data_IF_747334879772
#
_entry.id   IF_747334879772
#
_cell.length_a   1.000
_cell.length_b   1.000
_cell.length_c   1.000
_cell.angle_alpha   90.00
_cell.angle_beta   90.00
_cell.angle_gamma   90.00
#
_symmetry.space_group_name_H-M   'P 1'
#
loop_
_entity.id
_entity.type
_entity.pdbx_description
1 polymer ?
#
# COMPACT_ATOMS: atom_id res chain seq x y z
N UNK A 1 15.05 28.87 10.14
CA UNK A 1 15.31 28.44 8.15
C UNK A 1 14.45 28.74 7.83
N UNK A 2 13.07 28.91 8.17
CA UNK A 2 12.11 29.21 6.75
C UNK A 2 12.56 30.58 6.56
N UNK A 3 13.00 31.33 7.08
CA UNK A 3 13.71 33.12 6.88
C UNK A 3 14.90 32.89 6.29
N UNK A 4 15.57 31.41 5.97
CA UNK A 4 16.55 31.15 4.91
C UNK A 4 16.51 31.11 3.95
N UNK A 5 15.05 30.47 3.61
CA UNK A 5 14.77 30.19 2.08
C UNK A 5 14.93 31.47 1.31
N UNK A 6 15.24 31.42 0.33
CA UNK A 6 15.20 32.76 -0.55
C UNK A 6 14.97 33.73 -0.06
N UNK A 7 15.67 34.72 0.68
CA UNK A 7 15.30 36.06 1.40
C UNK A 7 15.14 37.31 0.62
N UNK A 8 15.06 36.88 -0.79
CA UNK A 8 15.03 38.71 -1.83
C UNK A 8 13.67 38.30 -2.18
N UNK A 9 12.97 37.25 -2.43
CA UNK A 9 12.05 36.28 -3.08
C UNK A 9 10.74 36.24 -2.57
N UNK A 10 10.95 35.39 -1.24
CA UNK A 10 10.15 35.23 -0.14
C UNK A 10 10.27 36.29 0.78
N UNK A 11 8.94 36.39 1.61
CA UNK A 11 8.48 37.69 2.42
C UNK A 11 7.59 36.79 3.58
N UNK A 12 7.83 36.61 5.03
CA UNK A 12 6.66 36.36 5.77
C UNK A 12 5.82 37.57 6.15
N UNK A 13 4.67 37.05 5.99
CA UNK A 13 3.47 38.32 6.24
C UNK A 13 3.03 38.20 7.89
N UNK A 14 3.71 39.00 8.41
CA UNK A 14 2.87 39.05 9.74
C UNK A 14 1.89 40.67 9.81
N UNK A 15 1.07 40.26 10.78
CA UNK A 15 0.32 38.90 10.88
C UNK A 15 0.03 38.23 9.85
N UNK A 16 -0.13 36.66 10.27
CA UNK A 16 -0.77 35.63 9.24
C UNK A 16 -2.50 36.39 8.88
N UNK A 17 -2.20 35.59 7.51
CA UNK A 17 -3.56 35.68 6.85
C UNK A 17 -5.07 34.80 7.95
N UNK A 18 -6.05 35.25 8.42
CA UNK A 18 -6.93 34.51 8.64
C UNK A 18 -7.34 33.24 8.41
N UNK A 19 -6.98 32.53 9.28
CA UNK A 19 -7.42 30.97 9.28
C UNK A 19 -5.31 30.28 9.22
N UNK A 20 -5.07 31.13 9.08
CA UNK A 20 -3.24 30.22 8.63
C UNK A 20 -2.50 30.54 9.47
N UNK A 21 -1.72 29.73 10.09
CA UNK A 21 -0.52 30.31 10.71
C UNK A 21 0.62 30.90 10.10
N UNK A 22 0.54 30.44 8.72
CA UNK A 22 1.92 31.10 7.99
C UNK A 22 1.22 31.27 6.40
N UNK A 23 1.34 32.87 6.40
CA UNK A 23 1.30 33.31 4.99
C UNK A 23 2.63 33.60 4.50
N UNK A 24 3.13 33.11 3.16
CA UNK A 24 3.81 33.95 2.28
C UNK A 24 3.67 34.39 1.42
N UNK A 25 4.56 35.56 0.96
CA UNK A 25 4.16 36.35 -0.01
C UNK A 25 5.59 36.46 -0.95
N UNK A 26 4.91 36.51 -2.36
CA UNK A 26 6.18 35.74 -3.51
C UNK A 26 6.36 37.20 -3.76
N UNK A 27 7.46 37.56 -4.05
CA UNK A 27 7.91 39.01 -5.25
C UNK A 27 8.22 38.30 -6.97
N UNK A 28 7.15 38.29 -7.65
CA UNK A 28 7.62 37.79 -9.03
C UNK A 28 8.53 38.84 -9.65
N UNK A 29 8.12 39.73 -9.33
CA UNK A 29 9.67 41.13 -9.93
C UNK A 29 11.08 40.73 -9.86
N UNK A 30 11.20 39.88 -8.39
CA UNK A 30 12.62 39.58 -8.04
C UNK A 30 12.92 37.66 -8.43
N UNK A 31 11.91 37.56 -9.38
CA UNK A 31 12.02 36.01 -9.60
C UNK A 31 12.82 35.79 -10.89
N UNK A 32 14.36 34.99 -10.99
CA UNK A 32 15.25 35.10 -11.56
C UNK A 32 14.43 34.32 -13.04
N UNK A 33 14.48 34.53 -14.24
CA UNK A 33 14.09 33.50 -15.47
C UNK A 33 14.98 32.52 -15.92
N UNK A 34 15.78 32.06 -15.02
CA UNK A 34 16.90 30.67 -15.36
C UNK A 34 16.75 29.29 -14.69
N UNK A 35 17.42 28.86 -14.96
CA UNK A 35 17.44 27.14 -14.03
C UNK A 35 17.06 27.38 -12.45
N UNK A 36 17.69 28.77 -11.71
CA UNK A 36 17.40 29.28 -10.70
C UNK A 36 16.01 29.42 -9.81
N UNK A 37 14.95 30.01 -11.48
CA UNK A 37 13.61 29.60 -10.98
C UNK A 37 12.92 28.39 -10.26
N UNK A 38 13.68 27.00 -10.76
CA UNK A 38 13.06 25.74 -10.65
C UNK A 38 13.38 25.43 -9.02
N UNK A 39 14.63 25.89 -9.05
CA UNK A 39 15.19 25.96 -7.48
C UNK A 39 14.12 26.48 -6.49
N UNK A 40 13.80 28.07 -6.98
CA UNK A 40 13.01 28.37 -5.83
C UNK A 40 11.76 28.07 -5.48
N UNK A 41 10.83 27.64 -7.19
CA UNK A 41 9.95 27.25 -6.72
C UNK A 41 10.03 25.59 -6.31
N UNK A 42 11.12 24.84 -6.01
CA UNK A 42 11.32 23.64 -5.53
C UNK A 42 11.74 23.86 -3.63
N UNK A 43 12.01 24.76 -3.57
CA UNK A 43 12.57 25.27 -2.21
C UNK A 43 11.06 25.85 -1.69
N UNK A 44 10.10 26.52 -2.27
CA UNK A 44 9.28 27.24 -1.59
C UNK A 44 7.76 26.05 -1.24
N UNK A 45 7.81 24.98 -2.72
CA UNK A 45 6.81 23.64 -2.28
C UNK A 45 7.51 23.04 -1.17
N UNK A 46 8.77 23.29 -1.01
CA UNK A 46 8.75 22.22 0.37
C UNK A 46 8.70 23.08 1.52
N UNK A 47 8.11 24.14 1.74
CA UNK A 47 8.02 24.97 2.88
C UNK A 47 7.74 24.19 4.45
N UNK A 48 6.55 23.39 3.78
CA UNK A 48 5.97 22.57 4.84
C UNK A 48 7.09 21.60 5.54
N UNK A 49 7.52 20.91 4.35
CA UNK A 49 8.68 19.86 4.89
C UNK A 49 9.75 20.25 5.35
N UNK A 50 10.12 21.21 4.92
CA UNK A 50 11.21 21.96 5.91
C UNK A 50 11.01 22.36 7.04
N UNK A 51 9.79 23.40 7.45
CA UNK A 51 9.31 23.49 9.10
C UNK A 51 9.44 22.17 9.69
N UNK A 52 8.49 21.30 9.39
CA UNK A 52 8.58 19.91 10.00
C UNK A 52 9.87 19.34 10.63
N UNK A 53 10.70 19.24 9.36
CA UNK A 53 12.20 18.70 9.13
C UNK A 53 12.96 19.37 10.35
N UNK A 54 12.79 21.04 10.33
CA UNK A 54 13.54 21.75 11.42
C UNK A 54 13.28 21.43 12.55
N UNK A 55 12.02 21.46 12.98
CA UNK A 55 11.96 20.48 14.26
C UNK A 55 12.23 18.99 14.68
N UNK A 56 12.07 18.33 14.01
CA UNK A 56 12.38 16.89 14.05
C UNK A 56 14.13 16.93 14.22
N UNK A 57 14.86 17.80 13.58
CA UNK A 57 16.14 17.71 13.29
C UNK A 57 16.91 18.43 15.15
N UNK A 58 15.87 19.54 15.28
CA UNK A 58 16.44 19.73 16.92
C UNK A 58 15.86 18.75 17.89
N UNK A 59 14.95 17.79 17.91
CA UNK A 59 14.71 17.18 18.58
C UNK A 59 15.72 15.87 18.30
N UNK A 60 16.19 15.59 17.44
CA UNK A 60 16.93 14.28 17.17
C UNK A 60 18.55 15.07 17.58
N UNK A 61 18.95 16.29 17.62
CA UNK A 61 20.17 16.75 17.97
C UNK A 61 20.28 16.63 19.56
N UNK A 62 19.44 16.97 20.11
CA UNK A 62 18.79 17.34 21.89
C UNK A 62 18.91 15.86 22.15
N UNK A 63 18.90 14.65 21.11
CA UNK A 63 18.69 13.38 22.12
C UNK A 63 19.20 12.90 23.63
N UNK A 64 20.67 13.79 23.77
CA UNK A 64 21.11 12.96 25.39
C UNK A 64 21.38 14.22 25.92
N UNK A 65 20.53 15.42 25.45
CA UNK A 65 20.48 16.65 26.98
C UNK A 65 19.94 16.34 27.70
N UNK A 66 20.05 16.30 28.73
CA UNK A 66 19.85 15.65 30.28
C UNK A 66 18.55 16.69 30.41
N UNK A 67 17.57 16.95 30.22
CA UNK A 67 16.01 17.59 30.46
C UNK A 67 15.43 16.68 30.65
N UNK A 68 15.75 16.16 31.96
CA UNK A 68 14.74 15.10 32.63
C UNK A 68 13.89 15.59 33.83
N UNK A 69 12.64 15.93 32.75
CA UNK A 69 11.35 16.14 33.72
C UNK A 69 11.18 15.10 34.20
N UNK A 70 11.03 14.65 35.76
CA UNK A 70 10.69 13.19 35.89
C UNK A 70 8.74 13.47 36.06
N UNK A 71 8.33 13.75 34.92
CA UNK A 71 7.10 13.45 34.57
C UNK A 71 6.57 12.31 32.85
N UNK A 72 5.37 12.11 32.50
CA UNK A 72 4.78 11.44 32.19
C UNK A 72 4.82 12.18 30.38
N UNK A 73 5.96 11.23 29.54
CA UNK A 73 6.50 12.14 28.69
C UNK A 73 5.67 12.44 27.59
N UNK A 74 5.62 13.83 27.34
CA UNK A 74 4.47 14.32 26.36
C UNK A 74 4.61 14.26 24.85
N UNK A 75 3.78 13.52 24.63
CA UNK A 75 3.96 13.33 23.08
C UNK A 75 3.45 14.52 21.87
N UNK A 76 4.80 14.76 20.98
CA UNK A 76 4.24 15.41 20.08
C UNK A 76 3.98 15.45 18.90
N UNK A 77 2.57 15.64 18.86
CA UNK A 77 2.11 15.28 17.72
C UNK A 77 2.60 16.08 16.42
N UNK A 78 2.87 15.61 15.51
CA UNK A 78 3.76 15.91 13.77
C UNK A 78 2.46 15.70 12.68
N UNK A 79 1.98 16.86 12.06
CA UNK A 79 1.27 16.51 10.77
C UNK A 79 1.76 17.12 9.41
N UNK A 80 2.46 15.98 8.80
CA UNK A 80 2.81 16.21 7.36
C UNK A 80 1.53 15.46 6.37
N UNK A 81 1.10 14.24 6.89
CA UNK A 81 -0.67 14.76 6.01
C UNK A 81 -1.22 14.90 7.08
N UNK A 82 -2.44 15.20 6.39
CA UNK A 82 -3.61 15.85 7.59
C UNK A 82 -4.36 14.83 8.02
N UNK A 83 -4.39 13.69 7.82
CA UNK A 83 -5.17 12.13 8.01
C UNK A 83 -4.23 11.19 8.69
N UNK A 84 -2.56 11.42 8.71
CA UNK A 84 -1.69 10.47 9.32
C UNK A 84 -0.74 11.41 10.08
N UNK A 85 -1.75 12.30 11.13
CA UNK A 85 -0.49 12.62 12.59
C UNK A 85 0.31 11.33 12.81
N UNK A 86 2.00 11.64 13.20
CA UNK A 86 2.53 10.58 14.01
C UNK A 86 3.24 11.31 15.30
N UNK A 87 3.42 10.55 16.29
CA UNK A 87 3.94 10.80 17.28
C UNK A 87 5.54 11.28 17.75
N UNK A 88 5.97 12.23 18.45
CA UNK A 88 7.23 12.23 19.06
C UNK A 88 7.37 12.14 20.08
N UNK A 89 7.81 11.37 20.69
CA UNK A 89 7.98 11.00 22.37
C UNK A 89 9.40 11.24 22.66
N UNK A 90 10.45 12.29 23.80
CA UNK A 90 11.42 12.18 23.82
C UNK A 90 11.40 11.29 25.56
N UNK A 91 12.39 10.64 25.17
CA UNK A 91 13.08 9.79 26.56
C UNK A 91 14.02 9.85 26.85
N UNK A 92 14.76 9.84 27.92
CA UNK A 92 15.78 10.58 28.41
C UNK A 92 17.34 9.61 27.33
N UNK A 93 17.20 8.85 26.89
CA UNK A 93 18.68 8.25 26.23
C UNK A 93 17.48 8.08 24.49
N UNK A 94 16.42 8.46 24.24
CA UNK A 94 15.85 7.77 22.65
C UNK A 94 15.20 8.73 22.48
N UNK A 95 14.42 8.97 21.72
CA UNK A 95 13.22 9.53 21.02
C UNK A 95 12.03 8.36 19.96
N UNK A 96 11.05 7.75 20.53
CA UNK A 96 10.31 7.16 20.36
C UNK A 96 9.17 7.86 19.60
N UNK A 97 8.98 7.35 18.08
CA UNK A 97 8.60 7.72 16.75
C UNK A 97 7.37 6.47 16.23
N UNK A 98 6.12 6.84 17.07
CA UNK A 98 5.13 6.32 16.52
C UNK A 98 3.99 6.84 15.89
N UNK A 99 3.91 5.57 15.06
CA UNK A 99 2.81 6.09 13.40
C UNK A 99 1.88 4.75 13.41
N UNK A 100 0.47 5.47 14.48
CA UNK A 100 -0.69 5.38 14.27
C UNK A 100 -0.96 4.85 12.15
N UNK A 101 -1.34 3.61 12.38
CA UNK A 101 -1.57 3.23 10.79
C UNK A 101 -3.10 3.13 10.57
N UNK A 102 -3.30 4.06 9.46
CA UNK A 102 -4.52 3.53 9.08
C UNK A 102 -4.78 3.13 7.45
N UNK A 103 -5.59 2.28 7.08
CA UNK A 103 -6.08 1.90 5.85
C UNK A 103 -7.50 2.10 5.90
N UNK A 104 -8.10 2.00 4.32
CA UNK A 104 -9.23 2.20 3.82
C UNK A 104 -9.92 0.82 3.35
N UNK A 105 -8.87 -0.01 3.07
CA UNK A 105 -9.75 -1.07 2.82
C UNK A 105 -9.04 -2.21 3.85
N UNK A 106 -10.02 -3.36 4.49
CA UNK A 106 -9.74 -4.51 4.87
C UNK A 106 -8.08 -5.24 4.31
N UNK A 107 -8.59 -5.70 2.74
CA UNK A 107 -7.01 -6.12 2.43
C UNK A 107 -5.99 -5.45 2.65
N UNK A 108 -5.92 -4.20 2.53
CA UNK A 108 -4.78 -4.02 2.50
C UNK A 108 -4.30 -3.81 4.16
N UNK A 109 -5.37 -3.94 5.44
CA UNK A 109 -4.68 -4.07 6.44
C UNK A 109 -4.29 -5.04 6.50
N UNK A 110 -5.01 -6.63 6.30
CA UNK A 110 -4.02 -7.87 6.33
C UNK A 110 -2.88 -7.75 5.62
N UNK A 111 -2.61 -6.47 4.37
CA UNK A 111 -1.31 -6.78 4.02
C UNK A 111 -0.16 -6.35 4.62
N UNK A 112 -0.35 -5.40 5.27
CA UNK A 112 0.16 -4.56 5.78
C UNK A 112 0.80 -4.85 7.29
N UNK A 113 -0.29 -5.62 7.95
CA UNK A 113 0.20 -6.54 9.00
C UNK A 113 0.79 -7.37 8.91
N UNK A 114 1.07 -8.33 8.02
CA UNK A 114 2.14 -9.16 7.17
C UNK A 114 3.68 -8.33 7.25
N UNK A 115 3.21 -7.40 6.72
CA UNK A 115 4.44 -6.77 6.48
C UNK A 115 5.10 -6.05 7.96
N UNK A 116 4.16 -5.46 8.45
CA UNK A 116 4.94 -5.11 9.88
C UNK A 116 5.65 -6.13 10.58
N UNK A 117 5.03 -7.60 10.67
CA UNK A 117 5.23 -8.52 11.24
C UNK A 117 6.76 -8.99 10.70
N UNK A 118 7.26 -8.88 9.15
CA UNK A 118 7.85 -9.12 8.69
C UNK A 118 9.27 -8.16 8.60
N UNK A 119 8.67 -7.13 9.11
CA UNK A 119 9.81 -6.05 9.55
C UNK A 119 10.09 -6.14 10.87
N UNK A 120 9.57 -6.42 11.30
CA UNK A 120 10.08 -6.46 12.91
C UNK A 120 10.80 -7.86 13.31
N UNK A 121 10.74 -9.02 12.20
CA UNK A 121 11.66 -9.95 12.85
C UNK A 121 12.62 -9.82 11.72
N UNK A 122 12.43 -9.00 10.86
CA UNK A 122 14.30 -9.00 9.94
C UNK A 122 14.76 -7.61 10.61
N UNK A 123 14.58 -6.50 11.47
CA UNK A 123 15.00 -5.88 12.71
C UNK A 123 15.84 -6.45 13.66
N UNK A 124 14.84 -7.75 14.21
CA UNK A 124 15.33 -8.34 15.37
C UNK A 124 16.89 -9.47 14.97
N UNK A 125 17.45 -9.09 13.34
CA UNK A 125 18.25 -10.06 13.26
C UNK A 125 19.69 -9.26 13.38
N UNK A 126 20.76 -9.91 14.00
CA UNK A 126 21.97 -9.04 14.57
C UNK A 126 22.73 -8.58 13.30
N UNK A 127 22.49 -8.63 11.78
CA UNK A 127 22.72 -8.24 10.76
C UNK A 127 22.47 -6.73 10.87
N UNK A 128 21.24 -6.47 11.28
CA UNK A 128 20.94 -5.51 11.39
C UNK A 128 20.99 -4.34 12.88
N UNK A 129 22.09 -4.84 13.63
CA UNK A 129 21.66 -4.32 14.75
C UNK A 129 22.36 -2.48 14.89
N UNK A 130 22.60 -2.26 13.69
CA UNK A 130 22.84 -0.57 13.19
C UNK A 130 21.72 0.26 13.28
N UNK A 131 20.67 -0.74 13.14
CA UNK A 131 19.17 0.07 12.22
C UNK A 131 18.37 0.59 13.49
N UNK A 132 17.95 1.46 13.84
CA UNK A 132 16.58 1.99 14.75
C UNK A 132 16.09 0.32 15.40
N UNK A 133 15.60 0.41 16.28
CA UNK A 133 14.51 -1.21 16.56
C UNK A 133 13.50 -0.33 16.49
N UNK A 134 12.42 -1.08 15.53
CA UNK A 134 10.78 -1.15 15.23
C UNK A 134 10.48 -1.99 15.33
N UNK A 135 9.17 -1.52 16.23
CA UNK A 135 7.75 -2.38 16.90
C UNK A 135 6.74 -2.24 16.29
N UNK A 136 5.63 -3.19 16.43
CA UNK A 136 4.44 -3.11 15.90
C UNK A 136 3.43 -3.66 16.95
N UNK A 137 2.45 -2.73 17.31
CA UNK A 137 1.26 -3.40 18.46
C UNK A 137 0.09 -2.80 18.16
N UNK A 138 -0.86 -3.91 18.00
CA UNK A 138 -2.20 -3.16 17.65
C UNK A 138 -2.45 -2.53 18.49
N UNK A 139 -2.34 -2.55 19.95
CA UNK A 139 -2.89 -1.06 20.73
C UNK A 139 -2.27 -0.35 20.66
N UNK A 140 -2.29 1.20 21.49
CA UNK A 140 -1.35 2.35 21.49
C UNK A 140 -1.27 2.38 22.45
N UNK A 141 0.48 2.68 22.23
CA UNK A 141 1.42 2.85 23.03
C UNK A 141 0.95 3.14 24.84
N UNK A 142 1.43 3.42 25.84
CA UNK A 142 0.90 3.77 27.14
C UNK A 142 1.25 5.28 26.94
N UNK A 143 2.23 5.96 26.32
CA UNK A 143 2.82 7.31 26.08
C UNK A 143 2.00 8.51 25.06
N UNK A 144 1.15 7.24 24.57
CA UNK A 144 -0.09 8.05 23.50
C UNK A 144 -1.61 8.01 24.22
N UNK A 145 -1.63 7.93 25.84
CA UNK A 145 -2.85 7.87 26.12
C UNK A 145 -3.11 9.32 26.67
N UNK A 146 -4.40 9.57 26.42
CA UNK A 146 -4.57 10.79 26.84
C UNK A 146 -4.69 11.67 25.35
N UNK A 147 -4.28 11.23 24.55
CA UNK A 147 -4.63 12.13 22.75
C UNK A 147 -5.86 11.69 22.41
N UNK A 148 -6.45 12.76 21.92
CA UNK A 148 -7.99 12.17 20.65
C UNK A 148 -8.15 11.39 20.30
N UNK A 149 -9.04 10.12 20.70
CA UNK A 149 -9.47 9.23 20.39
C UNK A 149 -9.40 9.02 18.86
N UNK A 150 -9.98 10.10 18.26
CA UNK A 150 -9.67 9.75 16.37
C UNK A 150 -8.02 9.80 16.30
N UNK A 151 -7.15 9.86 16.64
CA UNK A 151 -5.79 9.92 16.68
C UNK A 151 -5.31 8.67 16.64
N UNK A 152 -6.02 7.73 17.78
CA UNK A 152 -5.83 6.36 18.83
C UNK A 152 -6.12 5.65 18.26
N UNK A 153 -7.90 5.76 17.33
CA UNK A 153 -8.54 4.42 16.69
C UNK A 153 -7.95 4.40 15.04
N UNK A 154 -7.37 3.31 15.50
CA UNK A 154 -6.60 2.52 14.39
C UNK A 154 -6.89 1.03 13.70
N UNK A 155 -6.66 1.11 12.57
CA UNK A 155 -7.14 -0.56 11.98
C UNK A 155 -5.86 -1.47 11.67
N UNK A 156 -4.80 -0.82 11.47
CA UNK A 156 -3.57 -1.06 11.05
C UNK A 156 -2.25 -1.19 12.30
N UNK A 157 -2.97 -0.67 13.36
CA UNK A 157 -1.89 -0.59 14.73
C UNK A 157 -0.80 0.66 14.69
N UNK A 158 0.12 0.33 15.89
CA UNK A 158 1.12 1.32 16.00
C UNK A 158 2.38 1.16 15.82
N UNK A 159 3.11 1.70 14.82
CA UNK A 159 4.72 1.09 14.40
C UNK A 159 5.17 1.91 15.48
N UNK A 160 6.52 1.59 15.64
CA UNK A 160 7.48 2.66 16.54
C UNK A 160 8.32 2.62 16.37
N UNK A 161 9.42 3.23 16.46
CA UNK A 161 10.88 3.33 16.18
C UNK A 161 11.48 3.77 17.22
N UNK A 162 12.56 2.96 17.84
CA UNK A 162 13.56 3.75 18.67
C UNK A 162 14.86 4.32 18.32
N UNK A 163 14.97 5.88 18.40
CA UNK A 163 15.98 6.40 17.86
C UNK A 163 17.07 7.10 19.00
N UNK A 164 18.03 6.46 19.36
CA UNK A 164 18.87 6.94 20.88
C UNK A 164 19.70 7.36 19.66
N UNK A 165 21.03 7.96 20.53
CA UNK A 165 22.00 9.08 19.76
C UNK A 165 22.61 8.65 18.81
N UNK A 166 23.31 7.29 18.92
CA UNK A 166 24.08 6.34 17.76
C UNK A 166 23.56 6.51 16.56
N UNK A 167 22.23 6.52 16.83
CA UNK A 167 21.63 6.17 15.24
C UNK A 167 21.87 7.74 14.15
N UNK A 168 22.07 8.39 15.05
CA UNK A 168 22.09 10.11 14.45
C UNK A 168 23.72 10.59 14.52
N UNK A 169 23.97 9.62 15.56
CA UNK A 169 25.83 10.44 15.24
C UNK A 169 26.53 9.71 14.17
N UNK A 170 27.26 10.99 13.27
CA UNK A 170 27.74 11.14 12.60
C UNK A 170 26.60 11.20 11.03
N UNK A 171 25.56 10.30 10.75
CA UNK A 171 25.09 10.43 9.88
C UNK A 171 23.61 11.30 10.06
N UNK A 172 24.06 12.10 8.85
CA UNK A 172 23.31 13.26 8.15
C UNK A 172 21.76 13.37 8.73
N UNK A 173 21.56 13.53 9.88
CA UNK A 173 19.82 13.66 10.37
C UNK A 173 18.98 14.00 9.87
N UNK A 174 19.20 14.69 8.41
CA UNK A 174 18.44 14.32 7.45
C UNK A 174 17.76 13.55 6.73
N UNK A 175 18.84 12.22 6.76
CA UNK A 175 17.96 10.82 6.45
C UNK A 175 17.36 10.48 7.28
N UNK A 176 17.42 10.31 8.39
CA UNK A 176 16.35 10.03 9.34
C UNK A 176 14.89 10.67 9.52
N UNK A 177 15.13 12.05 9.22
CA UNK A 177 14.06 12.95 9.01
C UNK A 177 13.30 12.78 7.75
N UNK A 178 13.93 12.69 6.95
CA UNK A 178 13.31 11.77 5.45
C UNK A 178 12.56 11.27 5.41
N UNK A 179 12.88 10.08 6.01
CA UNK A 179 12.80 8.27 6.26
C UNK A 179 11.39 8.97 6.85
N UNK A 180 11.33 9.36 8.48
CA UNK A 180 10.11 9.62 9.08
C UNK A 180 9.20 10.15 8.43
N UNK A 181 9.20 11.14 8.14
CA UNK A 181 8.38 12.16 7.35
C UNK A 181 7.47 11.13 6.39
N UNK A 182 8.06 10.17 5.44
CA UNK A 182 8.00 9.68 4.73
C UNK A 182 7.52 8.01 4.87
N UNK A 183 7.18 7.92 6.15
CA UNK A 183 7.41 6.73 6.65
C UNK A 183 5.85 6.24 6.10
N UNK A 184 4.82 6.76 6.27
CA UNK A 184 3.04 6.62 5.56
C UNK A 184 3.14 6.75 4.25
N UNK A 185 3.85 7.33 3.44
CA UNK A 185 3.66 6.95 2.23
C UNK A 185 4.34 6.18 1.61
N UNK A 186 5.62 5.57 2.08
CA UNK A 186 6.45 4.22 1.97
C UNK A 186 5.57 2.82 2.10
N UNK A 187 5.18 3.20 3.46
CA UNK A 187 4.33 1.44 3.61
C UNK A 187 3.05 1.60 2.65
N UNK A 188 2.26 2.47 2.78
CA UNK A 188 0.95 2.41 1.46
C UNK A 188 1.55 2.55 0.46
N UNK A 189 2.61 2.68 0.06
CA UNK A 189 2.92 2.41 -1.54
C UNK A 189 3.19 0.75 -1.72
N UNK A 190 3.72 0.32 -0.84
CA UNK A 190 3.94 -0.87 -0.84
C UNK A 190 3.24 -1.80 -0.33
N UNK A 191 2.18 -1.66 -0.26
CA UNK A 191 0.75 -2.18 0.51
C UNK A 191 0.27 -2.39 -1.05
N UNK A 192 -0.15 -1.78 -1.44
CA UNK A 192 -1.01 -1.28 -2.66
C UNK A 192 -0.10 -1.96 -3.94
N UNK A 193 1.02 -1.75 -4.12
CA UNK A 193 1.96 -2.85 -4.93
C UNK A 193 2.58 -4.36 -5.14
N UNK A 194 1.91 -4.36 -3.62
CA UNK A 194 1.91 -6.12 -3.23
C UNK A 194 0.57 -6.43 -3.35
N UNK A 195 -0.41 -5.70 -3.27
CA UNK A 195 -1.92 -5.66 -4.17
C UNK A 195 -1.95 -6.39 -4.83
N UNK A 196 -1.68 -4.77 -6.05
CA UNK A 196 -1.43 -5.21 -7.60
C UNK A 196 -0.78 -6.53 -8.06
N UNK A 197 0.62 -6.81 -7.17
CA UNK A 197 1.16 -8.14 -7.97
C UNK A 197 0.62 -9.44 -7.30
N UNK A 198 -0.60 -9.71 -6.15
CA UNK A 198 -1.01 -10.90 -5.79
C UNK A 198 -2.33 -10.61 -7.32
N UNK A 199 -2.70 -9.40 -7.66
CA UNK A 199 -4.08 -9.27 -8.47
C UNK A 199 -3.46 -10.08 -9.69
N UNK A 200 -1.76 -9.54 -10.18
CA UNK A 200 -1.50 -9.94 -11.47
C UNK A 200 -1.10 -11.49 -11.70
N UNK A 201 -0.74 -11.79 -10.30
CA UNK A 201 -0.36 -13.50 -10.31
C UNK A 201 -1.85 -14.49 -9.95
N UNK A 202 -2.94 -13.28 -9.71
CA UNK A 202 -4.55 -14.56 -9.68
C UNK A 202 -4.71 -14.10 -11.21
N UNK A 203 -4.43 -13.26 -11.84
CA UNK A 203 -5.32 -13.03 -13.13
C UNK A 203 -4.57 -14.09 -14.17
N UNK A 204 -3.00 -14.25 -14.13
CA UNK A 204 -2.17 -15.53 -14.63
C UNK A 204 -2.35 -17.09 -14.59
N UNK A 205 -3.07 -16.90 -12.97
CA UNK A 205 -3.19 -18.25 -13.17
C UNK A 205 -4.76 -18.38 -12.95
N UNK A 206 -5.61 -17.76 -13.64
CA UNK A 206 -6.84 -18.18 -14.12
C UNK A 206 -6.65 -18.18 -15.31
N UNK A 207 -5.91 -17.50 -16.74
CA UNK A 207 -5.48 -17.76 -17.55
C UNK A 207 -5.10 -19.10 -17.91
N UNK A 208 -4.28 -19.05 -17.36
CA UNK A 208 -3.57 -20.71 -17.34
C UNK A 208 -4.96 -21.83 -17.06
N UNK A 209 -5.74 -22.02 -16.08
CA UNK A 209 -6.52 -22.66 -16.02
C UNK A 209 -7.12 -22.84 -17.30
N UNK A 210 -8.06 -21.45 -17.85
CA UNK A 210 -8.65 -21.51 -19.09
C UNK A 210 -8.03 -21.99 -20.19
N UNK A 211 -6.48 -22.03 -20.00
CA UNK A 211 -5.99 -22.73 -21.24
C UNK A 211 -6.19 -24.18 -21.28
N UNK A 212 -5.91 -24.90 -20.03
CA UNK A 212 -6.36 -26.13 -19.48
C UNK A 212 -7.48 -27.00 -19.87
N UNK A 213 -8.49 -25.76 -19.73
CA UNK A 213 -10.09 -26.01 -20.25
C UNK A 213 -10.57 -26.08 -21.51
N UNK A 214 -9.94 -24.87 -22.30
CA UNK A 214 -9.83 -25.40 -23.90
C UNK A 214 -9.10 -26.22 -24.60
N UNK A 215 -7.77 -26.75 -24.36
CA UNK A 215 -7.12 -27.89 -24.55
C UNK A 215 -8.04 -29.07 -24.32
N UNK A 216 -8.46 -29.38 -23.09
CA UNK A 216 -9.19 -30.78 -23.10
C UNK A 216 -10.67 -30.58 -24.04
N UNK A 217 -11.27 -28.99 -23.74
CA UNK A 217 -12.41 -29.55 -24.39
C UNK A 217 -12.05 -29.67 -26.09
N UNK A 218 -11.24 -29.28 -26.95
CA UNK A 218 -10.29 -29.74 -28.35
C UNK A 218 -9.84 -31.15 -28.28
N UNK A 219 -9.14 -32.05 -27.24
CA UNK A 219 -9.07 -33.39 -27.11
C UNK A 219 -10.70 -34.43 -27.24
N UNK A 220 -11.58 -33.71 -26.48
CA UNK A 220 -12.83 -34.52 -26.92
C UNK A 220 -13.15 -33.86 -28.04
N UNK A 221 -13.11 -33.40 -28.52
CA UNK A 221 -13.33 -33.22 -30.75
C UNK A 221 -12.68 -33.83 -31.40
N UNK A 222 -11.69 -34.27 -30.87
CA UNK A 222 -10.04 -35.04 -31.78
C UNK A 222 -9.78 -36.39 -31.24
N UNK A 223 -11.03 -36.72 -30.88
CA UNK A 223 -11.43 -38.42 -30.88
C UNK A 223 -11.86 -38.33 -32.29
N UNK A 224 -10.93 -38.69 -33.46
CA UNK A 224 -11.32 -39.27 -34.47
C UNK A 224 -11.77 -40.70 -34.08
N UNK A 225 -13.10 -40.85 -34.79
CA UNK A 225 -13.84 -41.96 -34.58
C UNK A 225 -12.68 -43.15 -35.77
N UNK A 226 -11.96 -43.86 -35.11
CA UNK A 226 -11.02 -44.31 -35.74
C UNK A 226 -11.96 -45.49 -36.23
N UNK A 227 -12.10 -45.34 -37.36
CA UNK A 227 -12.76 -46.38 -38.38
C UNK A 227 -11.85 -48.21 -38.47
N UNK A 228 -11.88 -48.71 -37.58
CA UNK A 228 -10.89 -49.22 -36.95
C UNK A 228 -11.19 -50.01 -35.75
N UNK A 229 -12.09 -51.09 -35.61
CA UNK A 229 -12.64 -52.31 -35.32
C UNK A 229 -14.10 -52.46 -35.35
N UNK A 230 -14.57 -52.88 -36.49
CA UNK A 230 -16.01 -52.80 -36.51
C UNK A 230 -16.26 -55.01 -36.19
N UNK A 231 -15.60 -55.56 -35.32
CA UNK A 231 -15.30 -56.76 -35.16
C UNK A 231 -14.53 -57.36 -33.90
N UNK A 232 -15.41 -56.21 -32.42
CA UNK A 232 -15.31 -56.61 -31.15
C UNK A 232 -16.59 -56.16 -30.56
N UNK A 233 -17.99 -56.17 -31.16
CA UNK A 233 -19.08 -55.88 -30.49
C UNK A 233 -19.82 -57.52 -29.96
N UNK A 234 -18.99 -57.90 -29.44
CA UNK A 234 -19.48 -59.41 -28.93
C UNK A 234 -18.45 -59.86 -27.56
N UNK A 235 -18.41 -59.20 -26.69
CA UNK A 235 -18.24 -60.13 -25.06
C UNK A 235 -17.90 -58.09 -24.80
N UNK A 236 -18.55 -58.24 -23.24
CA UNK A 236 -18.16 -57.08 -22.71
C UNK A 236 -19.91 -56.12 -22.48
N UNK A 237 -20.58 -57.07 -22.30
CA UNK A 237 -21.58 -56.20 -21.51
C UNK A 237 -22.06 -56.41 -20.22
N UNK A 238 -21.55 -55.72 -19.45
CA UNK A 238 -22.49 -55.56 -17.73
C UNK A 238 -21.52 -54.60 -16.93
N UNK A 239 -20.23 -54.14 -17.27
CA UNK A 239 -19.42 -53.44 -16.50
C UNK A 239 -19.49 -51.85 -16.63
N UNK A 240 -20.09 -51.56 -17.73
CA UNK A 240 -20.10 -49.82 -18.01
C UNK A 240 -21.85 -49.57 -17.68
N UNK A 241 -22.96 -50.21 -17.06
CA UNK A 241 -24.16 -49.70 -17.17
C UNK A 241 -24.10 -49.24 -15.19
N UNK A 242 -23.11 -50.04 -14.59
CA UNK A 242 -22.97 -49.64 -13.10
C UNK A 242 -22.23 -48.19 -13.15
N UNK A 243 -20.83 -48.27 -13.89
CA UNK A 243 -20.44 -46.92 -13.61
C UNK A 243 -21.15 -45.66 -14.21
N UNK A 244 -21.95 -45.54 -15.21
CA UNK A 244 -22.92 -44.12 -15.41
C UNK A 244 -23.69 -44.08 -14.14
N UNK A 245 -24.63 -45.57 -13.75
CA UNK A 245 -25.41 -44.97 -11.79
C UNK A 245 -24.75 -44.75 -11.43
N UNK A 246 -23.50 -44.97 -10.77
CA UNK A 246 -22.74 -44.04 -10.15
C UNK A 246 -22.54 -42.66 -10.18
N UNK A 247 -22.64 -42.30 -11.37
CA UNK A 247 -21.89 -41.27 -11.03
C UNK A 247 -23.73 -40.28 -11.37
N UNK A 248 -24.51 -40.88 -11.95
CA UNK A 248 -25.49 -40.33 -11.92
C UNK A 248 -26.36 -39.61 -10.32
N UNK A 249 -26.01 -40.87 -9.64
CA UNK A 249 -26.19 -40.74 -7.91
C UNK A 249 -25.68 -39.70 -7.16
N UNK A 250 -24.04 -39.71 -7.43
CA UNK A 250 -23.20 -38.65 -7.05
C UNK A 250 -23.84 -37.56 -7.37
N UNK A 251 -24.13 -37.19 -8.49
CA UNK A 251 -24.79 -36.11 -8.99
C UNK A 251 -25.62 -35.40 -8.58
N UNK A 252 -26.85 -36.51 -8.20
CA UNK A 252 -27.90 -36.34 -7.24
C UNK A 252 -27.87 -36.01 -5.73
N UNK A 253 -26.66 -36.52 -5.21
CA UNK A 253 -26.51 -36.22 -3.74
C UNK A 253 -25.80 -34.78 -3.98
N UNK A 254 -24.84 -34.39 -4.71
CA UNK A 254 -24.19 -33.20 -4.98
C UNK A 254 -25.56 -32.03 -5.16
N UNK A 255 -26.71 -32.17 -5.88
CA UNK A 255 -27.44 -31.35 -5.86
C UNK A 255 -28.45 -31.25 -4.80
N UNK A 256 -28.70 -32.47 -4.08
CA UNK A 256 -29.70 -32.48 -2.77
C UNK A 256 -28.60 -31.92 -1.45
N UNK A 257 -27.24 -31.73 -1.90
CA UNK A 257 -26.77 -31.48 -0.57
C UNK A 257 -26.69 -29.49 -0.70
N UNK A 258 -26.68 -29.28 -2.38
CA UNK A 258 -26.91 -27.54 -2.87
C UNK A 258 -28.47 -27.37 -2.46
N UNK A 259 -29.67 -27.98 -2.31
CA UNK A 259 -30.61 -27.18 -1.37
C UNK A 259 -31.05 -27.20 -0.07
N UNK A 260 -29.75 -27.72 0.44
CA UNK A 260 -29.98 -27.57 2.13
C UNK A 260 -29.64 -26.37 2.38
N UNK A 261 -28.27 -25.82 1.87
CA UNK A 261 -27.90 -24.80 2.46
C UNK A 261 -28.99 -23.34 1.67
N UNK A 262 -29.49 -22.85 2.36
CA UNK A 262 -30.17 -21.30 1.84
C UNK A 262 -29.66 -20.60 3.00
N UNK A 263 -28.74 -19.60 2.42
CA UNK A 263 -28.18 -18.44 2.66
C UNK A 263 -29.05 -17.93 2.35
N UNK A 264 -30.19 -17.08 2.62
CA UNK A 264 -30.70 -16.17 2.63
C UNK A 264 -29.69 -14.73 1.92
N UNK A 265 -29.97 -14.54 0.73
CA UNK A 265 -28.86 -13.17 0.46
C UNK A 265 -28.68 -12.86 -0.44
N UNK A 266 -28.07 -14.63 -1.56
CA UNK A 266 -26.92 -15.21 -2.41
C UNK A 266 -27.92 -14.84 -3.36
N UNK A 267 -29.52 -14.81 -3.83
CA UNK A 267 -29.97 -14.36 -4.96
C UNK A 267 -29.59 -13.31 -5.56
N UNK A 268 -29.40 -12.31 -5.09
CA UNK A 268 -29.15 -10.98 -5.45
C UNK A 268 -27.49 -10.92 -6.21
N UNK A 269 -26.74 -11.50 -5.44
CA UNK A 269 -24.98 -11.85 -5.70
C UNK A 269 -25.32 -12.43 -7.46
N UNK A 270 -26.11 -13.21 -7.22
CA UNK A 270 -25.99 -13.86 -8.75
C UNK A 270 -26.69 -13.05 -10.23
N UNK A 271 -27.15 -12.10 -10.00
CA UNK A 271 -27.87 -10.94 -10.80
C UNK A 271 -27.06 -9.93 -11.35
N UNK A 272 -25.86 -9.68 -10.34
CA UNK A 272 -24.89 -8.45 -10.44
C UNK A 272 -23.17 -9.26 -11.12
N UNK A 273 -23.18 -10.43 -11.11
CA UNK A 273 -21.72 -10.54 -11.27
C UNK A 273 -21.89 -11.92 -12.75
N UNK A 274 -22.79 -12.07 -13.06
CA UNK A 274 -22.56 -13.25 -14.23
C UNK A 274 -23.61 -12.72 -15.35
N UNK A 275 -23.76 -11.24 -15.15
CA UNK A 275 -24.23 -10.56 -16.30
C UNK A 275 -23.00 -9.68 -17.30
N UNK A 276 -21.79 -10.01 -18.20
CA UNK A 276 -21.15 -10.30 -19.01
C UNK A 276 -21.85 -9.29 -20.03
N UNK A 277 -21.13 -7.64 -19.85
CA UNK A 277 -21.44 -6.90 -21.50
C UNK A 277 -20.80 -7.70 -22.62
N UNK A 278 -21.68 -7.85 -23.65
CA UNK A 278 -21.06 -7.82 -24.45
C UNK A 278 -20.36 -6.72 -25.89
N UNK A 279 -19.14 -7.04 -25.32
CA UNK A 279 -18.40 -5.58 -26.25
C UNK A 279 -18.92 -6.61 -27.82
N UNK A 280 -18.85 -6.04 -28.79
CA UNK A 280 -19.02 -6.37 -30.00
C UNK A 280 -17.34 -5.24 -30.88
N UNK A 281 -16.27 -5.83 -30.96
CA UNK A 281 -15.11 -5.01 -30.95
C UNK A 281 -15.96 -4.83 -32.67
N UNK A 282 -16.32 -3.27 -33.42
CA UNK A 282 -15.68 -2.89 -34.78
C UNK A 282 -14.57 -2.43 -34.81
N UNK A 283 -13.33 -3.40 -35.12
CA UNK A 283 -12.06 -3.02 -35.46
C UNK A 283 -11.89 -2.48 -37.05
N UNK A 284 -12.19 -1.61 -37.20
CA UNK A 284 -11.61 -1.33 -38.58
C UNK A 284 -10.93 -0.35 -38.44
N UNK A 285 -9.79 -0.52 -39.25
CA UNK A 285 -8.55 0.66 -39.33
C UNK A 285 -7.98 0.58 -40.34
N UNK A 286 -8.23 1.67 -41.30
CA UNK A 286 -7.32 2.15 -42.34
C UNK A 286 -6.10 2.51 -42.45
N UNK A 287 -5.23 1.69 -43.12
CA UNK A 287 -3.95 1.94 -43.29
C UNK A 287 -3.21 3.54 -44.30
N UNK A 288 -2.81 4.06 -43.34
CA UNK A 288 -2.07 5.51 -44.13
C UNK A 288 -0.89 4.73 -44.84
N UNK A 289 -0.99 5.14 -46.20
CA UNK A 289 -0.13 5.52 -46.98
C UNK A 289 0.63 6.09 -46.66
N UNK A 290 2.31 5.40 -46.72
CA UNK A 290 3.41 7.07 -46.45
C UNK A 290 3.95 6.98 -48.26
N UNK A 291 3.53 8.19 -48.64
CA UNK A 291 4.41 8.82 -49.57
C UNK A 291 5.18 9.17 -49.66
N UNK A 292 6.74 8.61 -49.99
CA UNK A 292 7.64 8.87 -50.04
C UNK A 292 7.80 9.58 -51.68
N UNK A 293 7.52 10.84 -51.63
CA UNK A 293 8.59 11.78 -52.54
C UNK A 293 9.68 12.24 -52.99
N UNK A 294 10.26 11.17 -53.62
CA UNK A 294 11.95 11.62 -53.98
C UNK A 294 11.98 12.05 -55.32
N UNK A 295 11.41 13.44 -55.76
CA UNK A 295 12.13 14.12 -56.51
C UNK A 295 11.72 15.17 -56.87
#
# INVERSE_FOLDING_TARGET
MVRQISTDVLHIVEPANDGYQLTLRLDFSKLPHNKESLNIITEVSSVQAVILSSQLKEMLQNVNSGDSSQGMYKPIKLIYHPKEPFYVIRQPQKIVAVFPMRFKDNSDVIIATSFFQELIDVVSLKKWAKVPPCNWSPIPPLELRGEPFEDLSTNGGFVSFDISSHHVEGKRPDKIVWSLLNFYAYVKHHVKCTRGFIQRRMRRGLDNLIEVLEKSRVEDGQIKKVQGWRKMRKMVGSKSKMIKRRWGDLGKKIKRIRFRIKIHGFARFRRRWLKMPSFSSSTGYTKLQTNGNNN
#
